data_IF_123046013661
#
_entry.id   IF_123046013661
#
_cell.length_a   1.000
_cell.length_b   1.000
_cell.length_c   1.000
_cell.angle_alpha   90.00
_cell.angle_beta   90.00
_cell.angle_gamma   90.00
#
_symmetry.space_group_name_H-M   'P 1'
#
loop_
_entity.id
_entity.type
_entity.pdbx_description
1 polymer ?
#
# COMPACT_ATOMS: atom_id res chain seq x y z
N UNK A 1 6.51 17.25 -5.97
CA UNK A 1 8.09 17.89 -6.20
C UNK A 1 9.13 16.65 -6.16
N UNK A 2 9.04 16.15 -5.14
CA UNK A 2 10.25 15.27 -5.12
C UNK A 2 10.12 13.66 -5.52
N UNK A 3 9.18 13.25 -5.26
CA UNK A 3 8.90 12.03 -6.04
C UNK A 3 9.34 11.77 -8.08
N UNK A 4 8.33 13.28 -8.03
CA UNK A 4 8.94 13.68 -9.36
C UNK A 4 10.72 13.77 -9.86
N UNK A 5 11.40 14.19 -9.14
CA UNK A 5 12.77 14.33 -9.15
C UNK A 5 13.57 13.40 -8.94
N UNK A 6 13.11 12.39 -8.03
CA UNK A 6 13.74 11.39 -8.14
C UNK A 6 13.53 10.21 -9.23
N UNK A 7 12.62 10.27 -9.71
CA UNK A 7 11.63 9.75 -11.19
C UNK A 7 12.39 9.81 -12.42
N UNK A 8 12.98 11.46 -12.37
CA UNK A 8 13.09 11.88 -13.79
C UNK A 8 14.35 11.31 -14.56
N UNK A 9 14.47 11.42 -15.49
CA UNK A 9 15.80 11.58 -15.99
C UNK A 9 16.67 12.54 -15.69
N UNK A 10 17.72 11.93 -15.17
CA UNK A 10 18.92 12.94 -15.07
C UNK A 10 20.18 12.88 -15.60
N UNK A 11 20.96 12.75 -17.01
CA UNK A 11 21.79 12.49 -17.43
C UNK A 11 21.85 10.90 -17.29
N UNK A 12 23.05 10.56 -16.95
CA UNK A 12 23.65 9.25 -16.56
C UNK A 12 22.97 8.79 -15.46
N UNK A 13 22.53 9.76 -14.44
CA UNK A 13 21.81 9.05 -12.79
C UNK A 13 20.56 8.28 -13.24
N UNK A 14 20.62 7.28 -12.70
CA UNK A 14 19.36 6.41 -12.66
C UNK A 14 18.27 6.68 -11.62
N UNK A 15 17.12 6.51 -12.15
CA UNK A 15 16.49 6.71 -11.22
C UNK A 15 16.35 6.38 -9.99
N UNK A 16 15.58 6.74 -8.94
CA UNK A 16 15.79 6.24 -7.46
C UNK A 16 14.29 5.83 -6.88
N UNK A 17 13.75 5.04 -6.63
CA UNK A 17 12.80 4.95 -5.88
C UNK A 17 11.74 5.17 -4.87
N UNK A 18 11.00 5.70 -5.10
CA UNK A 18 10.45 6.76 -4.04
C UNK A 18 9.89 5.88 -3.17
N UNK A 19 9.95 6.28 -1.30
CA UNK A 19 9.48 5.22 -0.45
C UNK A 19 8.41 6.10 0.56
N UNK A 20 7.26 5.90 0.62
CA UNK A 20 5.96 6.14 0.79
C UNK A 20 6.02 5.60 2.37
N UNK A 21 6.00 6.39 3.62
CA UNK A 21 6.23 5.91 5.29
C UNK A 21 5.38 6.94 5.73
N UNK A 22 5.45 6.64 6.75
CA UNK A 22 4.62 7.64 8.06
C UNK A 22 2.69 6.90 8.06
N UNK A 23 2.57 6.41 9.15
CA UNK A 23 1.16 5.28 9.72
C UNK A 23 0.54 5.13 8.11
N UNK A 24 0.96 4.22 7.54
CA UNK A 24 0.47 3.07 6.34
C UNK A 24 -0.30 2.38 6.68
N UNK A 25 -1.42 1.95 6.01
CA UNK A 25 -1.96 0.54 6.63
C UNK A 25 -2.36 0.04 5.07
N UNK A 26 -3.25 -1.25 4.75
CA UNK A 26 -3.65 -1.65 3.89
C UNK A 26 -4.57 -0.75 3.07
N UNK A 27 -5.52 -0.14 3.93
CA UNK A 27 -6.51 0.54 3.11
C UNK A 27 -5.93 2.11 2.15
N UNK A 28 -4.84 2.42 2.92
CA UNK A 28 -4.23 3.67 1.69
C UNK A 28 -3.91 2.99 0.73
N UNK A 29 -3.43 2.05 0.09
CA UNK A 29 -2.66 1.46 -1.25
C UNK A 29 -3.63 2.40 -1.96
N UNK A 30 -4.90 2.05 -2.37
CA UNK A 30 -4.88 2.90 -3.58
C UNK A 30 -5.04 4.02 -3.63
N UNK A 31 -5.18 4.52 -2.68
CA UNK A 31 -4.87 6.19 -2.68
C UNK A 31 -3.40 6.43 -3.05
N UNK A 32 -2.31 5.86 -2.35
CA UNK A 32 -0.62 6.12 -3.13
C UNK A 32 -0.34 5.72 -3.78
N UNK A 33 -1.17 4.55 -4.53
CA UNK A 33 -0.68 4.01 -6.06
C UNK A 33 -1.46 5.16 -7.35
N UNK A 34 -2.46 6.08 -6.96
CA UNK A 34 -2.94 7.02 -7.61
C UNK A 34 -2.62 8.20 -7.38
N UNK A 35 -1.70 8.54 -6.26
CA UNK A 35 -0.77 10.07 -6.18
C UNK A 35 0.63 9.58 -6.66
N UNK A 36 1.32 8.62 -6.52
CA UNK A 36 2.69 8.04 -6.30
C UNK A 36 3.03 7.34 -7.89
N UNK A 37 2.10 6.59 -8.18
CA UNK A 37 2.13 6.01 -8.83
C UNK A 37 3.23 4.28 -9.12
N UNK A 38 3.02 3.34 -9.63
CA UNK A 38 3.65 1.63 -9.34
C UNK A 38 4.98 1.82 -8.65
N UNK A 39 5.30 2.85 -8.99
CA UNK A 39 6.98 2.37 -8.75
C UNK A 39 7.56 3.31 -7.68
N UNK A 40 6.92 2.54 -6.39
CA UNK A 40 7.64 3.06 -5.46
C UNK A 40 8.04 1.91 -4.54
N UNK A 41 8.20 2.52 -2.93
CA UNK A 41 7.91 1.61 -1.94
C UNK A 41 7.01 1.95 -0.91
N UNK A 42 6.85 0.52 -0.44
CA UNK A 42 5.87 1.36 0.88
C UNK A 42 5.97 0.41 2.25
N UNK A 43 6.22 1.26 3.07
CA UNK A 43 6.88 0.84 4.14
C UNK A 43 5.52 1.05 5.35
N UNK A 44 5.06 -0.03 5.98
CA UNK A 44 3.79 0.48 6.66
C UNK A 44 4.06 -0.56 8.28
N UNK A 45 4.99 -0.38 8.67
CA UNK A 45 5.60 -0.74 10.33
C UNK A 45 4.41 -1.13 11.13
N UNK A 46 3.73 0.07 11.95
CA UNK A 46 2.77 -0.76 12.70
C UNK A 46 1.00 -0.80 12.09
N UNK A 47 1.13 -0.58 10.85
CA UNK A 47 -0.01 -1.00 10.02
C UNK A 47 -0.02 -2.11 9.34
N UNK A 48 1.30 -3.01 9.28
CA UNK A 48 1.31 -4.00 9.63
C UNK A 48 1.32 -5.07 10.52
N UNK A 49 2.46 -4.57 11.52
CA UNK A 49 2.59 -5.41 12.20
C UNK A 49 1.42 -5.62 13.39
N UNK A 50 0.49 -4.17 13.38
CA UNK A 50 -0.64 -3.93 14.33
C UNK A 50 -2.39 -4.97 13.93
N UNK A 51 -2.03 -5.87 12.54
CA UNK A 51 -3.04 -6.36 12.37
C UNK A 51 -4.00 -7.40 13.40
N UNK A 52 -4.73 -7.55 13.80
CA UNK A 52 -5.80 -8.03 14.38
C UNK A 52 -5.24 -9.55 14.63
N UNK A 53 -4.88 -10.37 13.82
CA UNK A 53 -4.12 -11.88 13.53
C UNK A 53 -2.56 -11.60 13.91
N UNK A 54 -2.06 -10.53 13.68
CA UNK A 54 -0.57 -10.49 13.94
C UNK A 54 0.22 -10.32 12.52
N UNK A 55 1.38 -10.22 12.67
CA UNK A 55 2.43 -9.58 11.55
C UNK A 55 2.31 -10.37 10.04
N UNK A 56 2.20 -11.94 10.63
CA UNK A 56 1.85 -12.54 9.21
C UNK A 56 0.46 -12.34 8.31
N UNK A 57 -0.85 -12.01 9.09
CA UNK A 57 -1.64 -11.69 8.60
C UNK A 57 -1.93 -10.00 8.18
N UNK A 58 -1.24 -9.44 8.45
CA UNK A 58 -0.91 -8.13 7.92
C UNK A 58 -0.22 -8.34 7.07
N UNK A 59 0.52 -8.86 6.31
CA UNK A 59 1.32 -9.00 5.98
C UNK A 59 0.38 -9.55 4.13
N UNK A 60 -0.29 -10.73 4.42
CA UNK A 60 -1.10 -10.98 3.74
C UNK A 60 -2.28 -9.85 3.13
N UNK A 61 -2.63 -9.20 4.08
CA UNK A 61 -3.26 -7.88 4.04
C UNK A 61 -2.96 -6.65 3.13
N UNK A 62 -1.57 -6.19 3.57
CA UNK A 62 -0.69 -5.48 2.54
C UNK A 62 -0.84 -5.68 1.07
N UNK A 63 -0.47 -7.33 0.43
CA UNK A 63 -0.41 -7.76 -0.54
C UNK A 63 -1.80 -7.96 -1.30
N UNK A 64 -2.99 -8.50 -0.62
CA UNK A 64 -3.91 -8.22 -1.15
C UNK A 64 -4.65 -6.93 -1.69
N UNK A 65 -4.19 -5.69 -0.83
CA UNK A 65 -4.72 -4.64 -0.79
C UNK A 65 -3.75 -4.45 -2.34
N UNK A 66 -2.78 -4.48 -2.35
CA UNK A 66 -1.86 -4.27 -3.43
C UNK A 66 -2.41 -4.77 -4.65
N UNK A 67 -2.85 -6.69 -5.02
CA UNK A 67 -3.40 -6.81 -5.72
C UNK A 67 -4.83 -6.32 -5.95
N UNK A 68 -6.05 -6.41 -5.37
CA UNK A 68 -6.85 -5.71 -5.33
C UNK A 68 -6.72 -4.46 -6.14
N UNK A 69 -5.90 -3.44 -6.06
CA UNK A 69 -5.60 -1.92 -6.69
C UNK A 69 -4.77 -1.85 -8.14
N UNK A 70 -4.11 -3.74 -8.12
CA UNK A 70 -3.62 -3.50 -9.26
C UNK A 70 -4.55 -4.11 -10.46
N UNK A 71 -5.43 -5.25 -9.92
CA UNK A 71 -6.22 -5.66 -11.27
C UNK A 71 -7.87 -4.47 -11.17
N UNK A 72 -7.74 -3.18 -10.54
CA UNK A 72 -8.46 -2.40 -10.44
C UNK A 72 -10.03 -2.85 -10.15
N UNK A 73 -9.76 -3.50 -8.75
CA UNK A 73 -10.99 -3.90 -7.79
C UNK A 73 -10.99 -2.93 -6.71
N UNK A 74 -12.23 -2.61 -6.30
CA UNK A 74 -11.95 -1.76 -4.86
C UNK A 74 -11.84 -2.64 -3.72
N UNK A 75 -10.90 -2.41 -2.33
CA UNK A 75 -11.07 -3.40 -1.22
C UNK A 75 -11.73 -3.69 -0.59
N UNK A 76 -13.06 -2.95 -0.90
CA UNK A 76 -13.90 -3.58 -0.13
C UNK A 76 -14.63 -4.52 -1.04
N UNK A 77 -14.89 -5.00 -2.36
CA UNK A 77 -15.11 -5.86 -2.76
C UNK A 77 -14.08 -7.06 -3.10
N UNK A 78 -12.99 -6.70 -2.65
CA UNK A 78 -11.45 -8.01 -2.64
C UNK A 78 -11.86 -8.36 -1.28
N UNK A 79 -12.26 -7.63 -0.31
CA UNK A 79 -12.53 -8.71 0.83
C UNK A 79 -13.00 -9.23 1.27
N UNK A 80 -14.21 -9.09 0.79
CA UNK A 80 -15.48 -10.31 0.32
C UNK A 80 -15.43 -11.65 0.90
N UNK A 81 -13.86 -12.17 0.02
CA UNK A 81 -13.59 -13.51 0.13
C UNK A 81 -12.18 -13.32 0.77
N UNK A 82 -11.79 -12.07 1.16
CA UNK A 82 -10.01 -12.48 1.52
C UNK A 82 -10.21 -11.49 3.03
N UNK A 83 -10.26 -12.91 4.07
CA UNK A 83 -10.26 -12.32 5.46
C UNK A 83 -9.20 -10.94 6.50
N UNK A 84 -8.36 -10.95 5.60
CA UNK A 84 -6.96 -10.86 6.56
C UNK A 84 -7.05 -9.15 5.88
N UNK A 85 -7.57 -9.23 4.55
CA UNK A 85 -7.99 -7.64 4.24
C UNK A 85 -9.35 -7.07 4.56
N UNK A 86 -9.92 -7.73 4.84
CA UNK A 86 -11.23 -7.77 5.49
C UNK A 86 -11.16 -6.95 7.17
N UNK A 87 -10.22 -7.79 7.73
CA UNK A 87 -10.15 -7.40 9.14
C UNK A 87 -9.16 -5.87 9.34
N UNK A 88 -7.93 -5.87 8.47
CA UNK A 88 -7.32 -4.68 8.43
C UNK A 88 -8.11 -3.48 7.96
N UNK A 89 -9.17 -3.63 7.29
CA UNK A 89 -10.27 -2.34 6.85
C UNK A 89 -11.26 -2.41 7.42
N UNK A 90 -11.19 -2.92 8.85
CA UNK A 90 -12.46 -3.04 9.77
C UNK A 90 -11.76 -2.50 10.95
N UNK A 91 -10.50 -2.21 11.22
CA UNK A 91 -9.83 -1.55 11.61
C UNK A 91 -9.26 -0.43 11.48
N UNK A 92 -8.53 -0.46 10.03
CA UNK A 92 -8.29 0.90 9.95
C UNK A 92 -8.76 1.65 9.09
N UNK A 93 -9.64 0.80 7.47
CA UNK A 93 -10.29 1.39 6.58
C UNK A 93 -11.36 2.09 6.71
N UNK A 94 -11.93 3.25 7.90
CA UNK A 94 -12.05 4.46 7.65
C UNK A 94 -11.66 5.73 6.98
N UNK A 95 -11.62 5.93 6.30
CA UNK A 95 -12.35 7.41 5.94
C UNK A 95 -12.24 8.04 4.03
#
# INVERSE_FOLDING_TARGET
EINKFLKKRWGNIKPVLPIASGGLHPGLIPKLYKIIGPDMIMNFGGGLHGHPEGSYQGAIAVNEAITATMNNKTLEKYANSHKALALALKKWGRK
#
